data_IF_554530308853
#
_entry.id   IF_554530308853
#
_cell.length_a   1.000
_cell.length_b   1.000
_cell.length_c   1.000
_cell.angle_alpha   90.00
_cell.angle_beta   90.00
_cell.angle_gamma   90.00
#
_symmetry.space_group_name_H-M   'P 1'
#
loop_
_entity.id
_entity.type
_entity.pdbx_description
1 polymer ?
#
# COMPACT_ATOMS: atom_id res chain seq x y z
N UNK A 1 0.99 30.73 -23.71
CA UNK A 1 1.83 29.30 -22.96
C UNK A 1 1.42 27.84 -23.35
N UNK A 2 2.53 27.83 -23.60
CA UNK A 2 3.23 26.03 -23.53
C UNK A 2 2.20 24.92 -22.84
N UNK A 3 1.26 24.07 -23.36
CA UNK A 3 0.67 23.46 -22.72
C UNK A 3 1.57 22.28 -21.91
N UNK A 4 1.43 22.39 -20.97
CA UNK A 4 2.17 21.33 -19.71
C UNK A 4 2.47 20.16 -20.27
N UNK A 5 3.14 19.70 -20.60
CA UNK A 5 3.27 18.11 -21.09
C UNK A 5 3.52 17.08 -20.13
N UNK A 6 2.70 16.31 -19.78
CA UNK A 6 2.73 15.21 -18.63
C UNK A 6 3.65 14.13 -19.53
N UNK A 7 4.55 13.73 -18.54
CA UNK A 7 5.53 12.26 -18.37
C UNK A 7 4.46 11.16 -19.26
N UNK A 8 5.05 10.41 -19.86
CA UNK A 8 4.69 9.39 -20.41
C UNK A 8 4.70 8.05 -19.11
N UNK A 9 3.16 7.46 -18.39
CA UNK A 9 3.69 7.07 -16.91
C UNK A 9 3.53 5.30 -17.22
N UNK A 10 4.64 4.75 -16.42
CA UNK A 10 3.94 3.37 -16.47
C UNK A 10 3.66 3.14 -15.03
N UNK A 11 2.58 2.35 -15.07
CA UNK A 11 1.86 1.94 -13.38
C UNK A 11 2.43 0.49 -12.92
N UNK A 12 2.85 0.97 -12.16
CA UNK A 12 3.56 -0.87 -11.42
C UNK A 12 2.57 -1.07 -10.28
N UNK A 13 1.99 -2.25 -10.29
CA UNK A 13 0.77 -2.93 -9.45
C UNK A 13 1.46 -4.20 -9.04
N UNK A 14 2.08 -4.35 -7.55
CA UNK A 14 2.37 -5.44 -6.94
C UNK A 14 1.00 -6.16 -6.34
N UNK A 15 0.80 -7.50 -7.07
CA UNK A 15 -0.34 -7.98 -6.27
C UNK A 15 0.12 -9.41 -5.65
N UNK A 16 -0.74 -9.89 -4.91
CA UNK A 16 -0.97 -10.81 -3.98
C UNK A 16 -2.10 -11.55 -3.18
N UNK A 17 -2.90 -12.25 -3.53
CA UNK A 17 -4.25 -12.83 -3.29
C UNK A 17 -5.66 -11.62 -3.11
N UNK A 18 -5.29 -10.94 -3.86
CA UNK A 18 -6.24 -9.49 -4.27
C UNK A 18 -7.64 -9.38 -5.64
N UNK A 19 -8.06 -10.74 -5.66
CA UNK A 19 -9.01 -11.42 -6.66
C UNK A 19 -10.34 -10.61 -6.37
N UNK A 20 -10.37 -10.57 -4.82
CA UNK A 20 -11.47 -9.51 -4.78
C UNK A 20 -11.68 -7.69 -5.05
N UNK A 21 -10.38 -6.92 -5.51
CA UNK A 21 -10.17 -5.80 -5.51
C UNK A 21 -9.42 -5.29 -6.87
N UNK A 22 -8.73 -6.34 -7.24
CA UNK A 22 -8.18 -6.10 -8.63
C UNK A 22 -8.70 -5.33 -9.61
N UNK A 23 -9.49 -6.00 -10.21
CA UNK A 23 -10.36 -5.58 -10.99
C UNK A 23 -10.83 -4.27 -11.09
N UNK A 24 -11.77 -3.66 -9.94
CA UNK A 24 -11.62 -2.08 -9.67
C UNK A 24 -10.72 -1.28 -10.01
N UNK A 25 -9.29 -2.03 -9.31
CA UNK A 25 -8.07 -1.02 -9.16
C UNK A 25 -7.85 -0.82 -10.99
N UNK A 26 -7.69 -1.87 -11.60
CA UNK A 26 -7.68 -1.80 -13.20
C UNK A 26 -8.42 -1.03 -13.77
N UNK A 27 -9.99 -1.23 -13.65
CA UNK A 27 -10.82 -0.45 -14.24
C UNK A 27 -10.42 1.16 -14.16
N UNK A 28 -10.49 1.37 -12.57
CA UNK A 28 -10.41 2.51 -12.43
C UNK A 28 -9.00 2.99 -13.35
N UNK A 29 -7.44 2.45 -13.13
CA UNK A 29 -6.67 3.11 -14.17
C UNK A 29 -6.66 3.31 -15.85
N UNK A 30 -7.69 2.25 -16.40
CA UNK A 30 -8.28 2.56 -17.81
C UNK A 30 -8.95 3.44 -17.89
N UNK A 31 -9.43 4.22 -16.87
CA UNK A 31 -10.59 5.25 -17.50
C UNK A 31 -9.69 6.80 -16.31
N UNK A 32 -8.92 7.06 -16.37
CA UNK A 32 -7.55 7.72 -16.32
C UNK A 32 -7.77 8.70 -17.67
N UNK A 33 -8.42 10.31 -16.98
CA UNK A 33 -8.02 11.41 -18.27
C UNK A 33 -6.02 11.34 -18.71
N UNK A 34 -5.38 11.26 -17.96
CA UNK A 34 -4.04 10.97 -18.56
C UNK A 34 -3.66 9.15 -18.28
N UNK A 35 -4.25 9.17 -19.50
CA UNK A 35 -3.89 6.91 -19.88
C UNK A 35 -2.51 7.00 -19.71
N UNK A 36 -2.15 5.90 -18.85
CA UNK A 36 -0.95 5.38 -18.45
C UNK A 36 -0.69 4.88 -19.55
N UNK A 37 1.13 4.91 -19.61
CA UNK A 37 1.52 4.40 -21.35
C UNK A 37 1.73 2.95 -20.80
N UNK A 38 1.42 2.49 -19.85
CA UNK A 38 1.29 0.93 -19.80
C UNK A 38 1.01 0.56 -18.43
N UNK A 39 -0.05 -0.25 -17.71
CA UNK A 39 0.15 -1.12 -16.65
C UNK A 39 0.53 -2.63 -16.37
N UNK A 40 1.28 -2.66 -15.60
CA UNK A 40 2.32 -3.73 -15.34
C UNK A 40 1.61 -4.40 -13.87
N UNK A 41 1.37 -5.67 -13.60
CA UNK A 41 0.30 -5.97 -12.57
C UNK A 41 1.76 -7.27 -12.43
N UNK A 42 2.33 -7.26 -10.98
CA UNK A 42 3.35 -8.40 -10.95
C UNK A 42 2.87 -9.05 -10.10
N UNK A 43 2.17 -10.24 -10.32
CA UNK A 43 1.22 -11.13 -9.51
C UNK A 43 2.89 -11.90 -8.55
N UNK A 44 2.61 -11.66 -7.08
CA UNK A 44 3.90 -12.29 -6.17
C UNK A 44 3.46 -13.54 -5.53
N UNK A 45 3.31 -14.73 -6.61
CA UNK A 45 2.75 -15.95 -6.41
C UNK A 45 1.05 -15.89 -5.86
N UNK A 46 0.37 -15.04 -6.05
CA UNK A 46 -1.08 -15.60 -5.46
C UNK A 46 -1.71 -16.96 -5.68
N UNK A 47 -2.34 -17.04 -4.62
CA UNK A 47 -3.03 -18.63 -5.12
C UNK A 47 -4.70 -18.92 -4.86
N UNK A 48 -5.08 -17.38 -5.21
CA UNK A 48 -6.45 -16.85 -5.48
C UNK A 48 -6.55 -16.91 -7.22
N UNK A 49 -7.85 -16.01 -7.31
CA UNK A 49 -7.75 -16.01 -8.59
C UNK A 49 -7.31 -14.36 -9.50
N UNK A 50 -6.55 -13.76 -8.79
CA UNK A 50 -6.06 -12.62 -9.26
C UNK A 50 -5.25 -12.69 -10.11
N UNK A 51 -4.31 -13.77 -10.77
CA UNK A 51 -4.13 -13.62 -12.39
C UNK A 51 -5.07 -14.02 -13.42
N UNK A 52 -6.16 -14.39 -12.81
CA UNK A 52 -7.17 -15.26 -13.95
C UNK A 52 -8.02 -13.75 -14.34
N UNK A 53 -8.01 -13.19 -13.20
CA UNK A 53 -8.77 -11.54 -13.45
C UNK A 53 -7.89 -10.39 -14.16
N UNK A 54 -6.62 -10.54 -13.50
CA UNK A 54 -5.63 -9.84 -14.36
C UNK A 54 -5.65 -10.01 -15.75
N UNK A 55 -5.44 -11.28 -16.17
CA UNK A 55 -5.46 -12.03 -17.59
C UNK A 55 -6.35 -11.26 -18.45
N UNK A 56 -7.71 -10.92 -18.20
CA UNK A 56 -8.85 -10.72 -18.37
C UNK A 56 -9.12 -9.07 -18.94
N UNK A 57 -8.04 -8.39 -18.47
CA UNK A 57 -8.31 -7.14 -18.83
C UNK A 57 -6.87 -6.73 -19.91
N UNK A 58 -7.57 -6.47 -21.05
CA UNK A 58 -6.68 -6.18 -22.34
C UNK A 58 -6.18 -4.92 -21.83
N UNK A 59 -4.66 -5.03 -22.68
CA UNK A 59 -3.59 -3.81 -22.32
C UNK A 59 -2.77 -3.51 -21.06
N UNK A 60 -3.11 -4.83 -19.97
CA UNK A 60 -2.64 -4.72 -18.58
C UNK A 60 -1.62 -6.32 -19.25
N UNK A 61 -0.31 -5.78 -19.02
CA UNK A 61 1.15 -6.87 -18.64
C UNK A 61 1.06 -7.33 -17.27
N UNK A 62 0.93 -8.74 -17.23
CA UNK A 62 0.92 -9.44 -15.97
C UNK A 62 2.43 -10.21 -15.83
N UNK A 63 3.25 -9.82 -15.05
CA UNK A 63 4.75 -10.74 -14.74
C UNK A 63 4.49 -11.23 -13.38
N UNK A 64 4.94 -12.13 -13.62
CA UNK A 64 4.24 -13.57 -12.04
C UNK A 64 5.60 -14.00 -11.75
N UNK A 65 6.17 -14.07 -10.63
CA UNK A 65 7.04 -14.31 -9.64
C UNK A 65 6.66 -14.94 -8.01
N UNK A 66 7.70 -15.93 -7.98
CA UNK A 66 7.63 -16.55 -6.55
C UNK A 66 7.55 -15.30 -5.62
N UNK A 67 6.67 -15.55 -4.16
CA UNK A 67 6.34 -14.70 -3.08
C UNK A 67 7.72 -13.91 -2.45
N UNK A 68 7.79 -13.32 -3.28
CA UNK A 68 9.31 -12.41 -2.29
C UNK A 68 8.75 -11.42 -1.77
N UNK A 69 7.38 -11.07 -2.05
CA UNK A 69 7.57 -9.42 -1.32
C UNK A 69 7.09 -8.24 -2.35
N UNK A 70 6.52 -7.41 -1.69
CA UNK A 70 6.38 -6.05 -2.64
C UNK A 70 7.24 -5.16 -3.10
N UNK A 71 8.03 -4.89 -2.18
CA UNK A 71 9.28 -4.36 -2.56
C UNK A 71 9.70 -4.73 -4.31
N UNK A 72 10.46 -6.62 -3.96
CA UNK A 72 10.51 -6.84 -5.40
C UNK A 72 9.46 -7.01 -6.10
N UNK A 73 8.59 -7.13 -6.20
CA UNK A 73 7.34 -7.02 -7.39
C UNK A 73 7.47 -5.83 -7.48
N UNK A 74 7.49 -4.71 -6.80
CA UNK A 74 7.53 -3.19 -7.70
C UNK A 74 9.34 -3.15 -8.40
N UNK A 75 9.94 -3.57 -8.01
CA UNK A 75 11.62 -3.41 -8.76
C UNK A 75 11.34 -3.99 -9.88
N UNK A 76 10.97 -5.74 -10.14
CA UNK A 76 10.66 -6.22 -11.19
C UNK A 76 10.15 -5.25 -12.06
N UNK A 77 8.50 -4.80 -11.80
CA UNK A 77 8.24 -4.16 -12.58
C UNK A 77 8.63 -2.93 -13.26
N UNK A 78 8.87 -1.91 -12.39
CA UNK A 78 9.87 -1.07 -12.75
C UNK A 78 10.77 -1.00 -13.66
N UNK A 79 11.54 -2.70 -13.63
CA UNK A 79 12.52 -2.79 -14.40
C UNK A 79 12.23 -3.42 -15.92
N UNK A 80 10.80 -3.50 -15.82
CA UNK A 80 10.44 -3.95 -17.37
C UNK A 80 9.64 -2.41 -18.01
N UNK A 81 9.42 -1.66 -16.80
CA UNK A 81 8.55 -0.66 -17.42
C UNK A 81 9.55 0.31 -18.18
N UNK A 82 9.10 1.39 -19.51
CA UNK A 82 9.65 1.88 -20.53
C UNK A 82 9.20 3.38 -20.13
N UNK A 83 7.71 3.93 -19.70
CA UNK A 83 7.78 5.09 -19.60
C UNK A 83 8.61 6.25 -18.96
N UNK A 84 8.13 7.01 -18.50
CA UNK A 84 9.33 8.25 -18.25
C UNK A 84 9.31 8.73 -16.67
N UNK A 85 7.88 8.44 -15.97
CA UNK A 85 7.55 8.17 -14.41
C UNK A 85 7.23 6.73 -14.46
N UNK A 86 7.42 6.61 -13.13
CA UNK A 86 6.81 5.24 -12.40
C UNK A 86 6.06 5.81 -11.37
N UNK A 87 4.75 4.92 -11.10
CA UNK A 87 3.68 5.06 -10.26
C UNK A 87 3.54 3.78 -9.67
N UNK A 88 4.15 3.59 -8.15
CA UNK A 88 3.64 2.58 -7.53
C UNK A 88 2.49 2.42 -7.10
N UNK A 89 1.84 1.66 -7.57
CA UNK A 89 0.12 1.98 -6.97
C UNK A 89 -0.69 0.33 -6.24
N UNK A 90 -1.21 0.15 -5.29
CA UNK A 90 -1.16 -1.08 -4.60
C UNK A 90 -2.59 -1.03 -5.27
N UNK A 91 -2.76 -2.66 -5.42
CA UNK A 91 -4.13 -3.50 -5.86
C UNK A 91 -5.74 -2.96 -5.38
N UNK A 92 -5.33 -2.57 -4.05
CA UNK A 92 -6.91 -2.43 -3.34
C UNK A 92 -7.18 -0.83 -3.06
N UNK A 93 -6.66 -0.23 -4.28
CA UNK A 93 -6.57 1.10 -4.41
C UNK A 93 -7.88 1.07 -5.29
N UNK A 94 -8.74 2.22 -5.58
CA UNK A 94 -9.02 3.28 -6.70
C UNK A 94 -9.22 4.40 -7.12
N UNK A 95 -9.21 5.07 -8.24
CA UNK A 95 -8.55 6.32 -8.54
C UNK A 95 -9.33 7.02 -9.18
N UNK A 96 -9.68 8.28 -8.82
CA UNK A 96 -10.54 9.16 -9.35
C UNK A 96 -9.96 9.26 -11.11
N UNK A 97 -10.07 10.20 -12.05
CA UNK A 97 -10.30 9.95 -13.16
C UNK A 97 -8.98 10.83 -13.59
N UNK A 98 -8.85 12.11 -12.89
CA UNK A 98 -7.49 13.02 -12.96
C UNK A 98 -6.73 12.56 -11.92
N UNK A 99 -6.68 11.34 -11.15
CA UNK A 99 -5.68 11.06 -10.30
C UNK A 99 -4.22 11.00 -10.87
N UNK A 100 -3.74 9.98 -11.79
CA UNK A 100 -1.79 10.75 -12.50
C UNK A 100 -2.17 11.86 -13.02
N UNK A 101 -2.58 12.46 -13.90
CA UNK A 101 -2.42 13.53 -14.19
C UNK A 101 -1.94 14.59 -13.08
N UNK A 102 -2.92 14.00 -12.19
CA UNK A 102 -2.48 15.42 -10.79
C UNK A 102 -1.38 14.72 -10.07
N UNK A 103 -1.29 13.47 -10.25
CA UNK A 103 0.46 12.98 -8.92
C UNK A 103 1.31 13.50 -9.58
N UNK A 104 1.75 13.02 -11.07
CA UNK A 104 2.79 13.51 -11.83
C UNK A 104 2.98 15.02 -12.75
N UNK A 105 2.12 16.04 -12.27
CA UNK A 105 2.16 17.46 -12.20
C UNK A 105 3.23 17.96 -11.74
N UNK A 106 3.62 17.46 -10.55
CA UNK A 106 4.73 18.73 -10.01
C UNK A 106 6.10 18.12 -10.54
N UNK A 107 5.87 16.46 -11.05
CA UNK A 107 7.17 16.18 -11.91
C UNK A 107 7.57 17.00 -13.36
N UNK A 108 6.44 17.02 -14.32
CA UNK A 108 6.56 17.52 -15.23
C UNK A 108 6.42 18.75 -15.33
N UNK A 109 6.64 20.23 -13.92
CA UNK A 109 6.85 21.11 -14.09
C UNK A 109 8.50 21.51 -13.02
N UNK A 110 9.11 19.81 -13.20
CA UNK A 110 11.01 19.69 -12.77
C UNK A 110 10.70 20.58 -11.02
N UNK A 111 9.55 20.66 -10.21
CA UNK A 111 9.31 21.12 -9.16
C UNK A 111 9.81 19.95 -7.73
N UNK A 112 9.62 18.66 -8.78
CA UNK A 112 10.15 16.89 -7.36
C UNK A 112 10.88 15.81 -8.43
N UNK A 113 11.55 15.35 -8.11
CA UNK A 113 11.48 14.06 -8.50
C UNK A 113 10.73 12.89 -8.47
N UNK A 114 9.81 12.98 -7.38
CA UNK A 114 9.15 12.26 -7.44
C UNK A 114 8.10 12.62 -6.29
N UNK A 115 6.76 12.19 -6.37
CA UNK A 115 5.14 12.73 -5.80
C UNK A 115 4.42 11.78 -4.63
N UNK A 116 3.78 11.71 -3.96
CA UNK A 116 3.05 11.16 -3.66
C UNK A 116 1.02 12.07 -3.41
N UNK A 117 0.27 11.48 -3.28
CA UNK A 117 -1.19 11.98 -2.88
C UNK A 117 -1.16 12.07 -1.45
N UNK A 118 -1.99 13.25 -1.18
CA UNK A 118 -2.10 13.83 0.31
C UNK A 118 -3.56 13.81 0.80
N UNK A 119 -4.49 13.01 -0.47
CA UNK A 119 -6.00 12.23 -0.35
C UNK A 119 -6.55 11.27 -1.09
N UNK A 120 -6.64 10.87 0.53
CA UNK A 120 -6.56 9.55 0.49
C UNK A 120 -8.09 8.59 1.23
N UNK A 121 -9.04 8.04 0.56
CA UNK A 121 -10.46 7.83 1.41
C UNK A 121 -10.26 6.43 1.55
N UNK A 122 -11.36 5.81 2.45
CA UNK A 122 -11.54 4.33 2.74
C UNK A 122 -12.76 4.10 1.74
N UNK A 123 -12.65 3.30 0.76
CA UNK A 123 -13.53 2.90 -0.15
C UNK A 123 -14.74 1.91 -0.15
N UNK A 124 -14.52 1.25 1.43
CA UNK A 124 -15.53 0.48 1.92
C UNK A 124 -15.86 0.71 3.54
N UNK A 125 -16.08 2.03 3.69
CA UNK A 125 -16.33 2.35 5.12
C UNK A 125 -17.95 2.06 6.00
N UNK A 126 -18.82 1.75 5.16
CA UNK A 126 -19.65 0.91 5.74
C UNK A 126 -20.15 -0.53 6.23
N UNK A 127 -18.46 -1.06 5.63
CA UNK A 127 -18.44 -2.40 6.12
C UNK A 127 -18.41 -2.29 7.50
N UNK A 128 -18.24 -3.34 9.01
CA UNK A 128 -18.15 -3.13 9.71
C UNK A 128 -16.66 -3.24 10.38
N UNK A 129 -16.50 -4.48 9.73
CA UNK A 129 -14.49 -4.35 10.27
C UNK A 129 -13.26 -3.55 9.44
N UNK A 130 -13.85 -2.83 8.35
CA UNK A 130 -13.37 -2.04 7.33
C UNK A 130 -13.51 -0.49 8.46
N UNK A 131 -14.33 -0.65 8.95
CA UNK A 131 -14.31 0.79 10.07
C UNK A 131 -13.99 0.62 11.39
N UNK A 132 -13.61 -0.70 11.59
CA UNK A 132 -13.22 -0.89 12.57
C UNK A 132 -11.08 -0.91 12.45
N UNK A 133 -10.92 -0.75 11.21
CA UNK A 133 -9.71 -0.91 11.04
C UNK A 133 -9.55 0.58 11.25
N UNK A 134 -10.32 1.33 10.58
CA UNK A 134 -9.46 3.07 10.94
C UNK A 134 -9.88 3.65 12.37
N UNK A 135 -10.83 3.08 13.03
CA UNK A 135 -10.82 3.05 14.40
C UNK A 135 -9.82 2.57 15.06
N UNK A 136 -8.77 1.46 14.90
CA UNK A 136 -7.67 1.25 15.22
C UNK A 136 -6.69 1.52 15.50
N UNK A 137 -6.82 2.43 13.76
CA UNK A 137 -5.69 3.48 13.53
C UNK A 137 -5.70 4.45 14.42
N UNK A 138 -7.00 5.01 14.79
CA UNK A 138 -7.02 6.06 15.36
C UNK A 138 -7.37 7.36 14.30
N UNK A 139 -8.00 7.22 12.75
CA UNK A 139 -8.56 7.66 11.90
C UNK A 139 -9.97 8.00 11.75
N UNK A 140 -10.56 8.69 10.92
CA UNK A 140 -11.70 8.83 10.93
C UNK A 140 -12.23 7.74 9.84
N UNK A 141 -13.68 7.32 10.15
CA UNK A 141 -13.98 5.99 9.43
C UNK A 141 -13.92 6.20 7.93
N UNK A 142 -13.63 7.36 7.26
CA UNK A 142 -13.76 7.64 5.93
C UNK A 142 -12.81 7.65 5.49
N UNK A 143 -11.80 7.96 6.60
CA UNK A 143 -10.01 8.95 5.85
C UNK A 143 -9.34 7.92 6.20
N UNK A 144 -8.22 7.96 5.11
CA UNK A 144 -7.08 6.86 5.22
C UNK A 144 -5.97 7.69 5.56
N UNK A 145 -5.63 9.55 5.17
CA UNK A 145 -5.07 10.36 5.49
C UNK A 145 -5.51 11.28 5.92
N UNK A 146 -5.04 12.26 7.44
CA UNK A 146 -5.69 13.04 7.73
C UNK A 146 -5.10 14.94 6.88
N UNK A 147 -5.87 15.58 7.11
CA UNK A 147 -5.96 17.03 6.19
C UNK A 147 -4.54 17.91 6.57
N UNK A 148 -4.04 17.46 7.93
CA UNK A 148 -2.51 17.82 8.28
C UNK A 148 -1.37 17.04 7.78
N UNK A 149 -1.13 16.29 6.35
CA UNK A 149 -0.41 15.73 6.19
C UNK A 149 0.78 16.73 5.25
N UNK A 150 1.98 16.18 5.91
CA UNK A 150 3.59 17.10 5.52
C UNK A 150 3.43 17.27 3.72
N UNK A 151 4.22 18.51 3.62
CA UNK A 151 4.24 18.64 2.23
C UNK A 151 5.34 17.70 1.54
N UNK A 152 6.34 17.01 2.19
CA UNK A 152 7.00 15.96 2.16
C UNK A 152 7.02 14.73 2.61
N UNK A 153 7.07 13.47 2.28
CA UNK A 153 7.10 12.28 3.13
C UNK A 153 8.35 11.49 2.47
N UNK A 154 8.41 10.45 3.11
CA UNK A 154 9.06 9.33 2.49
C UNK A 154 8.89 8.09 1.09
N UNK A 155 7.33 8.43 1.50
CA UNK A 155 6.83 7.24 0.49
C UNK A 155 6.79 7.72 -0.76
N UNK A 156 7.26 7.40 -2.18
CA UNK A 156 7.00 7.61 -3.04
C UNK A 156 5.79 7.04 -4.25
N UNK A 157 4.61 7.62 -4.69
CA UNK A 157 3.82 7.39 -5.57
C UNK A 157 4.14 7.51 -6.78
N UNK A 158 4.66 8.27 -6.77
CA UNK A 158 5.02 8.75 -8.52
C UNK A 158 6.53 8.88 -8.47
N UNK A 159 7.47 8.64 -9.62
CA UNK A 159 8.99 8.97 -9.32
C UNK A 159 9.65 9.05 -10.92
N UNK A 160 10.09 10.19 -11.60
CA UNK A 160 11.19 10.13 -12.69
C UNK A 160 12.04 8.45 -12.59
N UNK A 161 11.56 7.86 -13.73
CA UNK A 161 12.32 6.30 -13.89
C UNK A 161 13.70 6.51 -13.82
N UNK A 162 14.50 7.06 -14.57
CA UNK A 162 15.67 7.63 -14.93
C UNK A 162 15.96 7.49 -13.21
N UNK A 163 15.94 8.41 -12.05
CA UNK A 163 16.36 8.78 -10.65
C UNK A 163 16.52 7.54 -9.73
N UNK A 164 15.01 6.73 -10.15
CA UNK A 164 14.65 5.41 -9.48
C UNK A 164 15.44 4.11 -10.07
N UNK A 165 16.02 4.50 -11.45
CA UNK A 165 16.80 3.13 -11.81
C UNK A 165 18.37 3.59 -10.86
N UNK A 166 18.50 4.79 -11.19
CA UNK A 166 20.05 5.76 -10.76
C UNK A 166 20.32 4.82 -9.28
N UNK A 167 19.40 5.16 -7.88
CA UNK A 167 19.03 4.66 -7.39
C UNK A 167 18.82 3.39 -6.48
N UNK A 168 18.93 2.24 -7.69
CA UNK A 168 18.89 1.21 -7.70
C UNK A 168 17.18 0.19 -6.97
N UNK A 169 16.28 1.15 -7.12
CA UNK A 169 14.79 0.69 -6.61
C UNK A 169 14.72 0.59 -4.80
N UNK A 170 13.73 -0.13 -4.91
CA UNK A 170 13.29 -0.51 -3.47
C UNK A 170 14.42 -1.57 -2.96
N UNK A 171 14.81 -1.47 -1.66
CA UNK A 171 15.07 -2.59 -0.37
C UNK A 171 14.21 -3.61 -0.22
N UNK A 172 14.35 -4.47 -1.03
CA UNK A 172 13.37 -5.61 -0.93
C UNK A 172 13.18 -6.42 0.56
N UNK A 173 12.24 -6.09 1.05
CA UNK A 173 12.60 -7.17 2.74
C UNK A 173 11.67 -6.54 3.56
N UNK A 174 9.93 -6.13 3.38
CA UNK A 174 9.07 -6.18 4.39
C UNK A 174 8.45 -5.07 3.99
N UNK A 175 6.94 -4.69 5.17
CA UNK A 175 6.42 -3.79 5.37
C UNK A 175 6.52 -2.69 4.79
N UNK A 176 8.11 -1.77 5.01
CA UNK A 176 8.83 -0.56 5.31
C UNK A 176 9.54 -0.63 3.32
N UNK A 177 9.85 -1.11 2.87
CA UNK A 177 10.09 -0.62 1.39
C UNK A 177 10.18 0.29 1.15
N UNK A 178 8.54 0.56 0.79
CA UNK A 178 8.58 2.34 0.53
C UNK A 178 9.42 2.86 1.16
N UNK A 179 9.49 3.45 2.65
CA UNK A 179 10.67 4.19 2.68
C UNK A 179 11.86 4.01 2.59
N UNK A 180 12.44 3.09 2.04
CA UNK A 180 14.18 2.22 1.43
C UNK A 180 14.42 3.61 0.58
N UNK A 181 13.48 4.00 -0.63
CA UNK A 181 13.59 4.66 -1.76
C UNK A 181 14.20 6.45 -1.51
N UNK A 182 13.29 6.59 -0.27
CA UNK A 182 13.84 7.78 0.23
C UNK A 182 15.15 8.39 0.28
N UNK A 183 15.94 6.86 1.37
CA UNK A 183 16.92 7.00 1.59
C UNK A 183 18.45 7.07 1.10
N UNK A 184 17.93 5.96 -0.68
CA UNK A 184 18.68 6.02 -1.73
C UNK A 184 18.80 6.92 -2.73
N UNK A 185 17.51 7.59 -2.64
CA UNK A 185 17.70 9.22 -3.50
C UNK A 185 17.70 10.52 -2.80
N UNK A 186 18.32 10.16 -1.57
CA UNK A 186 18.77 11.35 -0.60
C UNK A 186 17.78 12.48 -0.65
N UNK A 187 16.32 12.28 -0.64
CA UNK A 187 15.37 12.98 -0.91
C UNK A 187 13.90 12.74 -0.47
N UNK A 188 12.85 13.54 -0.11
CA UNK A 188 11.27 13.10 -0.01
C UNK A 188 10.79 13.29 -1.17
N UNK A 189 9.41 12.56 -1.04
CA UNK A 189 8.26 12.58 -2.19
C UNK A 189 7.98 13.99 -1.86
N UNK A 190 7.46 15.08 -2.59
CA UNK A 190 6.60 16.37 -2.90
C UNK A 190 4.95 15.35 -2.52
N UNK A 191 4.27 16.46 -2.13
CA UNK A 191 2.88 16.91 -2.11
C UNK A 191 2.53 16.71 -3.43
N UNK A 192 1.39 15.74 -3.91
CA UNK A 192 0.71 16.41 -5.15
C UNK A 192 -0.82 16.44 -5.17
N UNK A 193 -1.17 17.54 -4.04
CA UNK A 193 -2.38 18.14 -4.36
C UNK A 193 -3.63 17.92 -5.39
N UNK A 194 -5.40 17.07 -5.08
CA UNK A 194 -5.78 17.09 -6.12
C UNK A 194 -5.90 15.34 -6.73
N UNK A 195 -4.43 14.83 -6.29
CA UNK A 195 -4.47 13.24 -6.21
C UNK A 195 -5.55 12.54 -5.76
N UNK A 196 -6.56 11.88 -6.21
CA UNK A 196 -7.36 11.34 -5.23
C UNK A 196 -8.11 9.99 -5.64
N UNK A 197 -7.55 8.99 -4.15
CA UNK A 197 -7.68 7.64 -4.42
C UNK A 197 -8.46 7.31 -3.21
N UNK A 198 -8.92 5.52 -3.11
CA UNK A 198 -9.54 5.09 -2.25
C UNK A 198 -9.14 3.97 -2.09
N UNK A 199 -8.94 3.46 -0.92
CA UNK A 199 -8.26 2.47 -0.20
C UNK A 199 -9.17 1.66 0.30
N UNK A 200 -9.57 0.27 -0.30
CA UNK A 200 -10.16 -1.02 0.41
C UNK A 200 -9.74 -1.34 1.83
N UNK A 201 -10.08 -1.23 2.81
CA UNK A 201 -9.94 -1.72 3.99
C UNK A 201 -10.02 -3.05 4.19
N UNK A 202 -9.66 -4.10 4.84
CA UNK A 202 -9.80 -5.30 5.21
C UNK A 202 -11.41 -5.84 5.92
N UNK A 203 -11.50 -6.48 5.64
CA UNK A 203 -13.49 -6.43 5.20
C UNK A 203 -13.97 -7.74 5.76
N UNK A 204 -12.91 -8.65 6.43
CA UNK A 204 -13.35 -10.09 7.12
C UNK A 204 -12.47 -10.35 8.04
N UNK A 205 -12.47 -10.84 9.26
CA UNK A 205 -11.43 -11.00 10.28
C UNK A 205 -10.19 -12.22 10.15
N UNK A 206 -10.03 -13.00 8.85
CA UNK A 206 -9.35 -13.53 8.26
C UNK A 206 -7.92 -12.56 7.52
N UNK A 207 -9.03 -11.70 6.84
CA UNK A 207 -7.72 -10.46 6.11
C UNK A 207 -6.98 -9.23 7.17
N UNK A 208 -7.98 -9.14 8.04
CA UNK A 208 -7.39 -8.29 9.69
C UNK A 208 -6.00 -9.25 10.21
N UNK A 209 -6.53 -10.12 10.52
CA UNK A 209 -5.13 -11.15 10.90
C UNK A 209 -4.20 -11.70 10.10
N UNK A 210 -4.38 -11.64 8.12
CA UNK A 210 -3.59 -11.70 7.93
C UNK A 210 -2.32 -10.38 7.45
N UNK A 211 -3.18 -9.43 7.55
CA UNK A 211 -2.89 -8.05 6.94
C UNK A 211 -2.02 -7.65 8.45
N UNK A 212 -2.52 -7.85 9.89
CA UNK A 212 -1.84 -8.16 11.18
C UNK A 212 -0.67 -8.54 11.63
N UNK A 213 -0.22 -9.74 10.79
CA UNK A 213 0.65 -10.82 10.67
C UNK A 213 1.42 -10.58 9.71
N UNK A 214 1.17 -9.79 8.64
CA UNK A 214 2.14 -9.28 7.60
C UNK A 214 2.98 -7.74 8.61
N UNK A 215 2.11 -6.82 8.73
CA UNK A 215 2.25 -5.85 9.87
C UNK A 215 3.36 -6.29 10.56
N UNK A 216 2.81 -7.65 11.71
CA UNK A 216 3.81 -7.83 13.15
C UNK A 216 5.39 -8.58 12.56
N UNK A 217 5.59 -9.11 11.14
CA UNK A 217 6.64 -9.37 10.45
C UNK A 217 7.61 -8.41 10.07
N UNK A 218 7.24 -7.40 10.10
CA UNK A 218 7.94 -5.94 9.87
C UNK A 218 8.79 -5.21 10.84
N UNK A 219 9.69 -4.26 10.35
CA UNK A 219 10.25 -3.44 11.79
C UNK A 219 9.28 -2.21 11.94
N UNK A 220 7.98 -2.13 10.79
CA UNK A 220 6.85 -0.71 11.99
C UNK A 220 6.82 -1.37 13.10
N UNK A 221 7.03 -2.80 13.51
CA UNK A 221 6.51 -3.06 14.74
C UNK A 221 7.83 -4.16 15.49
N UNK A 222 8.85 -3.02 16.54
CA UNK A 222 9.48 -3.47 17.91
C UNK A 222 9.58 -4.91 17.58
N UNK A 223 10.95 -5.84 17.48
CA UNK A 223 10.36 -6.96 17.94
C UNK A 223 10.92 -7.66 19.51
N UNK A 224 10.50 -6.89 19.89
CA UNK A 224 10.29 -6.68 21.96
C UNK A 224 9.21 -7.90 22.61
N UNK A 225 10.08 -8.18 23.47
CA UNK A 225 9.07 -9.18 24.26
C UNK A 225 7.70 -8.08 25.11
N UNK A 226 8.17 -6.98 24.89
CA UNK A 226 7.20 -5.82 25.54
C UNK A 226 6.16 -5.63 24.78
N UNK A 227 6.29 -5.30 23.48
CA UNK A 227 5.48 -5.42 22.18
C UNK A 227 4.70 -6.81 21.76
N UNK A 228 5.70 -7.55 22.29
CA UNK A 228 4.42 -9.02 21.92
C UNK A 228 3.80 -9.43 23.19
N UNK A 229 3.75 -9.02 24.35
CA UNK A 229 2.69 -8.58 25.38
C UNK A 229 2.00 -7.84 25.13
N UNK A 230 2.43 -7.05 24.76
CA UNK A 230 0.96 -5.28 23.83
C UNK A 230 0.13 -6.10 23.36
N UNK A 231 0.60 -6.52 22.16
CA UNK A 231 -0.32 -7.16 21.36
C UNK A 231 -0.76 -8.44 21.94
N UNK A 232 -0.84 -9.29 22.60
CA UNK A 232 -0.85 -10.63 22.94
C UNK A 232 -2.35 -10.68 23.34
N UNK A 233 -3.26 -11.44 22.83
CA UNK A 233 -4.56 -11.90 23.52
C UNK A 233 -4.65 -11.95 24.43
N UNK A 234 -3.79 -13.43 25.59
CA UNK A 234 -3.80 -13.22 26.26
C UNK A 234 -3.71 -12.42 27.87
N UNK A 235 -3.19 -11.16 27.22
CA UNK A 235 -2.84 -9.99 28.22
C UNK A 235 -4.04 -9.60 28.38
N UNK A 236 -4.90 -9.32 29.84
CA UNK A 236 -5.59 -8.66 30.01
C UNK A 236 -5.77 -7.29 30.24
N UNK A 237 -4.38 -7.03 30.18
CA UNK A 237 -4.36 -5.01 30.50
C UNK A 237 -3.44 -4.44 28.93
N UNK A 238 -4.00 -5.53 27.66
CA UNK A 238 -3.25 -5.13 26.42
C UNK A 238 -4.43 -4.43 25.63
N UNK A 239 -3.76 -4.28 24.54
CA UNK A 239 -4.82 -3.51 23.57
C UNK A 239 -5.79 -4.25 23.40
N UNK A 240 -5.99 -5.32 23.26
CA UNK A 240 -7.81 -6.11 22.92
C UNK A 240 -8.12 -5.86 24.29
N UNK A 241 -8.19 -5.88 25.29
CA UNK A 241 -9.41 -6.00 26.39
C UNK A 241 -9.66 -4.73 26.76
N UNK A 242 -8.36 -3.68 26.75
CA UNK A 242 -9.13 -2.42 27.44
C UNK A 242 -9.92 -1.71 26.01
N UNK A 243 -10.35 -2.07 24.89
CA UNK A 243 -11.73 -1.78 24.05
C UNK A 243 -13.11 -2.33 24.58
N UNK A 244 -12.94 -3.03 25.73
CA UNK A 244 -14.22 -3.66 26.19
C UNK A 244 -15.12 -2.54 26.93
N UNK A 245 -14.38 -1.38 27.30
CA UNK A 245 -14.74 -0.25 27.77
C UNK A 245 -15.42 0.98 27.04
N UNK A 246 -15.26 0.64 25.97
CA UNK A 246 -15.93 1.71 25.18
C UNK A 246 -17.31 1.53 24.18
N UNK A 247 -18.36 2.29 24.78
CA UNK A 247 -19.70 1.99 24.87
C UNK A 247 -19.48 2.13 23.21
N UNK A 248 -20.63 1.37 22.46
CA UNK A 248 -20.89 2.14 21.00
C UNK A 248 -20.48 1.00 20.03
N UNK A 249 -18.80 0.32 20.24
CA UNK A 249 -18.84 -0.69 18.73
C UNK A 249 -18.29 -2.14 19.66
N UNK A 250 -19.47 -2.55 19.80
CA UNK A 250 -19.85 -4.16 20.45
C UNK A 250 -18.31 -5.16 19.06
N UNK A 251 -18.20 -4.90 18.25
CA UNK A 251 -17.55 -6.10 17.78
C UNK A 251 -16.11 -5.66 17.77
N UNK A 252 -15.59 -4.60 18.63
CA UNK A 252 -14.44 -3.77 18.40
C UNK A 252 -13.32 -4.96 19.24
N UNK A 253 -13.86 -5.36 20.52
CA UNK A 253 -12.96 -6.03 21.04
C UNK A 253 -12.07 -7.72 20.35
N UNK A 254 -13.26 -8.36 19.95
CA UNK A 254 -13.03 -9.56 18.69
C UNK A 254 -11.91 -8.84 17.94
N UNK A 255 -12.08 -7.77 17.12
CA UNK A 255 -11.28 -7.19 15.92
C UNK A 255 -9.97 -7.22 16.71
N UNK A 256 -9.72 -6.24 17.20
CA UNK A 256 -8.39 -6.03 18.25
C UNK A 256 -7.76 -7.48 18.69
N UNK A 257 -8.90 -8.63 19.08
CA UNK A 257 -8.09 -10.05 19.18
C UNK A 257 -7.77 -10.59 18.44
N UNK A 258 -8.10 -10.50 17.32
CA UNK A 258 -7.88 -11.03 15.94
C UNK A 258 -6.92 -10.24 15.12
N UNK A 259 -6.52 -9.11 15.56
CA UNK A 259 -5.58 -8.15 15.21
C UNK A 259 -4.04 -8.53 16.11
N UNK A 260 -4.18 -8.69 17.37
CA UNK A 260 -3.43 -8.60 18.20
C UNK A 260 -3.02 -10.47 17.90
N UNK A 261 -3.70 -11.01 17.97
CA UNK A 261 -3.18 -12.29 17.07
C UNK A 261 -2.23 -12.46 15.96
N UNK A 262 -2.68 -11.78 15.07
CA UNK A 262 -2.04 -11.67 13.70
C UNK A 262 -0.32 -10.96 14.39
N UNK A 263 -0.89 -9.91 14.71
CA UNK A 263 0.73 -9.23 15.33
C UNK A 263 1.76 -10.40 15.89
N UNK A 264 1.18 -11.02 16.85
CA UNK A 264 2.37 -11.91 17.44
C UNK A 264 2.52 -13.19 16.73
N UNK A 265 1.77 -13.29 15.70
CA UNK A 265 1.95 -14.30 15.05
C UNK A 265 3.19 -13.93 13.82
N UNK A 266 3.42 -13.01 13.29
CA UNK A 266 3.96 -12.15 12.62
C UNK A 266 5.65 -12.03 13.66
N UNK A 267 5.26 -11.13 14.35
CA UNK A 267 6.77 -11.25 15.29
C UNK A 267 7.12 -12.60 15.59
N UNK A 268 6.32 -13.54 15.84
CA UNK A 268 7.00 -15.32 16.09
C UNK A 268 8.11 -15.99 15.03
N UNK A 269 7.24 -15.31 13.47
CA UNK A 269 7.72 -15.19 12.40
C UNK A 269 9.53 -14.97 11.76
N UNK A 270 9.48 -13.60 12.51
CA UNK A 270 10.34 -12.93 11.95
C UNK A 270 11.98 -13.35 12.64
N UNK A 271 11.11 -13.75 14.28
CA UNK A 271 12.01 -14.25 15.28
C UNK A 271 12.93 -15.46 14.79
N UNK A 272 11.97 -16.56 14.28
CA UNK A 272 12.19 -17.41 13.61
C UNK A 272 13.01 -17.75 12.09
N UNK A 273 12.83 -16.54 11.46
CA UNK A 273 13.75 -16.35 9.74
C UNK A 273 15.26 -15.84 10.71
N UNK A 274 15.38 -15.08 11.54
CA UNK A 274 16.85 -14.53 11.54
C UNK A 274 17.45 -15.37 12.72
N UNK A 275 16.93 -16.61 13.71
CA UNK A 275 17.64 -18.04 13.73
C UNK A 275 18.19 -19.05 12.58
N UNK A 276 17.74 -18.77 11.42
CA UNK A 276 17.85 -19.73 10.24
C UNK A 276 19.13 -19.01 9.66
N UNK A 277 19.45 -17.27 9.76
CA UNK A 277 20.42 -17.20 8.96
C UNK A 277 21.53 -16.64 9.87
#
# INVERSE_FOLDING_TARGET
MESLRLPTVSVVIPAYNEARVIARCLGSLLDQTHHPHEIIVVDDGSTDGTRLITRGFGGVILLEQSHEGSGAARNRGANTATGDALCFLDADMRFDRDFLARLVAPIARDEAIGTFHVTEYVANPQERWARLWNINQRLPITRKLLDDSPDRQAIFRAVRRDAFLAAGGFIAGGYDDDLSLAERLGTLAVAAPGAVCYHTNPARLREIYSQARWIGASNAVPQTLQEFWRYCPLNPRGKGWRALARPGERALPIFRLVYGAGICAGMLRACRGRKAK
#
